data_IF_715095843841
#
_entry.id   IF_715095843841
#
_cell.length_a   1.000
_cell.length_b   1.000
_cell.length_c   1.000
_cell.angle_alpha   90.00
_cell.angle_beta   90.00
_cell.angle_gamma   90.00
#
_symmetry.space_group_name_H-M   'P 1'
#
loop_
_entity.id
_entity.type
_entity.pdbx_description
1 polymer ?
#
# COMPACT_ATOMS: atom_id res chain seq x y z
N UNK A 1 -29.86 23.31 10.66
CA UNK A 1 -29.40 21.99 11.07
C UNK A 1 -28.66 21.75 9.72
N UNK A 2 -27.34 21.25 9.76
CA UNK A 2 -26.91 20.45 8.52
C UNK A 2 -27.01 18.78 8.95
N UNK A 3 -27.95 18.00 8.11
CA UNK A 3 -28.34 16.71 8.77
C UNK A 3 -27.41 15.84 7.47
N UNK A 4 -27.34 14.51 8.38
CA UNK A 4 -26.33 13.58 7.47
C UNK A 4 -27.41 13.12 6.34
N UNK A 5 -28.59 13.50 5.99
CA UNK A 5 -29.25 13.23 4.68
C UNK A 5 -28.77 14.56 3.11
N UNK A 6 -28.54 15.39 3.83
CA UNK A 6 -28.25 16.70 3.16
C UNK A 6 -26.76 16.56 2.52
N UNK A 7 -25.74 15.90 3.17
CA UNK A 7 -24.07 15.75 2.85
C UNK A 7 -24.07 14.66 2.70
N UNK A 8 -24.51 13.47 2.72
CA UNK A 8 -23.96 12.14 2.45
C UNK A 8 -25.34 11.25 1.68
N UNK A 9 -24.86 10.37 0.95
CA UNK A 9 -25.41 9.26 0.61
C UNK A 9 -24.95 7.87 0.16
N UNK A 10 -25.86 7.15 0.92
CA UNK A 10 -25.23 5.27 0.94
C UNK A 10 -23.66 5.14 1.84
N UNK A 11 -23.89 6.21 2.30
CA UNK A 11 -22.31 5.81 3.60
C UNK A 11 -20.96 6.27 2.70
N UNK A 12 -21.45 7.81 1.77
CA UNK A 12 -20.41 8.40 1.10
C UNK A 12 -21.37 9.85 1.39
N UNK A 13 -19.92 10.98 0.77
CA UNK A 13 -20.09 12.16 1.29
C UNK A 13 -20.71 13.09 -0.75
N UNK A 14 -21.90 13.37 -0.01
CA UNK A 14 -22.07 14.21 -1.66
C UNK A 14 -21.33 15.69 -1.98
N UNK A 15 -20.62 15.16 -3.21
CA UNK A 15 -19.77 16.51 -3.09
C UNK A 15 -20.20 17.76 -3.91
N UNK A 16 -21.69 17.51 -4.41
CA UNK A 16 -22.15 18.91 -4.32
C UNK A 16 -22.74 19.59 -3.47
N UNK A 17 -23.15 18.92 -2.61
CA UNK A 17 -23.76 19.51 -1.40
C UNK A 17 -22.87 20.09 0.17
N UNK A 18 -21.76 19.51 -0.65
CA UNK A 18 -20.58 19.73 0.61
C UNK A 18 -19.91 21.47 -0.17
N UNK A 19 -19.96 21.53 -1.15
CA UNK A 19 -19.62 22.32 -2.39
C UNK A 19 -20.47 23.59 -2.15
N UNK A 20 -21.70 23.42 -1.94
CA UNK A 20 -23.05 24.58 -2.11
C UNK A 20 -23.66 24.65 -0.60
N UNK A 21 -22.77 23.90 0.46
CA UNK A 21 -22.95 24.55 1.82
C UNK A 21 -22.04 25.45 2.48
N UNK A 22 -22.95 25.95 3.24
CA UNK A 22 -22.61 27.77 3.71
C UNK A 22 -23.42 27.95 4.66
N UNK A 23 -22.56 26.91 6.00
CA UNK A 23 -22.63 27.16 7.16
C UNK A 23 -22.20 28.19 8.32
N UNK A 24 -22.70 28.58 8.97
CA UNK A 24 -21.82 29.62 10.10
C UNK A 24 -21.02 28.68 11.29
N UNK A 25 -19.90 29.51 11.75
CA UNK A 25 -19.00 28.79 12.38
C UNK A 25 -19.41 27.95 13.42
N UNK A 26 -20.73 28.58 14.24
CA UNK A 26 -21.65 28.13 15.59
C UNK A 26 -22.73 27.01 14.90
N UNK A 27 -23.12 26.83 14.30
CA UNK A 27 -23.81 25.82 13.65
C UNK A 27 -23.08 24.69 13.06
N UNK A 28 -21.83 24.72 12.70
CA UNK A 28 -20.51 23.81 12.16
C UNK A 28 -20.48 23.18 13.67
N UNK A 29 -19.89 23.72 14.26
CA UNK A 29 -19.47 23.50 15.65
C UNK A 29 -20.60 22.73 16.72
N UNK A 30 -21.83 23.15 16.42
CA UNK A 30 -22.70 22.33 16.97
C UNK A 30 -23.30 21.07 16.12
N UNK A 31 -23.60 20.95 15.01
CA UNK A 31 -23.39 19.63 14.37
C UNK A 31 -22.02 18.72 14.93
N UNK A 32 -20.92 19.27 14.17
CA UNK A 32 -19.96 18.13 14.48
C UNK A 32 -19.43 17.77 15.74
N UNK A 33 -20.45 18.11 16.80
CA UNK A 33 -20.58 17.64 18.43
C UNK A 33 -21.62 16.64 18.56
N UNK A 34 -22.85 16.52 17.79
CA UNK A 34 -24.02 15.86 17.37
C UNK A 34 -23.94 14.69 16.16
N UNK A 35 -23.06 14.65 15.62
CA UNK A 35 -23.02 13.86 14.50
C UNK A 35 -22.16 13.10 14.92
N UNK A 36 -23.19 11.49 14.81
CA UNK A 36 -22.70 10.29 15.26
C UNK A 36 -21.94 9.45 14.11
N UNK A 37 -22.77 9.69 12.89
CA UNK A 37 -22.09 9.13 11.41
C UNK A 37 -20.86 9.15 11.09
N UNK A 38 -19.56 8.50 10.58
CA UNK A 38 -18.35 8.71 10.34
C UNK A 38 -18.35 9.22 9.02
N UNK A 39 -19.02 9.40 7.97
CA UNK A 39 -19.64 9.87 7.08
C UNK A 39 -19.99 11.38 7.07
N UNK A 40 -20.48 11.79 7.85
CA UNK A 40 -20.65 12.99 8.13
C UNK A 40 -20.29 13.34 8.92
N UNK A 41 -19.26 13.06 9.99
CA UNK A 41 -18.56 13.65 10.31
C UNK A 41 -17.23 14.15 9.72
N UNK A 42 -17.21 13.29 8.48
CA UNK A 42 -15.87 13.71 7.66
C UNK A 42 -16.57 15.04 6.89
N UNK A 43 -17.36 14.62 6.28
CA UNK A 43 -18.21 15.90 5.35
C UNK A 43 -18.17 17.13 6.17
N UNK A 44 -18.56 17.18 7.90
CA UNK A 44 -18.58 18.61 8.26
C UNK A 44 -17.06 18.84 8.84
N UNK A 45 -16.39 17.90 8.76
CA UNK A 45 -14.91 18.74 9.12
C UNK A 45 -14.01 19.28 7.65
N UNK A 46 -14.99 18.37 6.37
CA UNK A 46 -13.92 19.08 5.32
C UNK A 46 -14.79 20.80 5.23
N UNK A 47 -16.16 20.46 5.56
CA UNK A 47 -16.61 22.02 5.59
C UNK A 47 -16.25 23.05 6.65
N UNK A 48 -15.60 22.55 8.00
CA UNK A 48 -15.25 23.33 8.85
C UNK A 48 -13.35 23.66 8.44
N UNK A 49 -12.98 22.67 7.44
CA UNK A 49 -11.59 23.27 6.56
C UNK A 49 -11.84 24.36 5.76
N UNK A 50 -13.25 24.37 4.90
CA UNK A 50 -13.36 25.29 4.02
C UNK A 50 -13.55 26.37 4.51
N UNK A 51 -14.47 26.88 5.70
CA UNK A 51 -14.58 27.88 6.28
C UNK A 51 -13.57 28.58 7.01
N UNK A 52 -12.12 27.74 7.26
CA UNK A 52 -10.87 28.03 8.02
C UNK A 52 -11.28 28.94 9.22
N UNK A 53 -12.41 28.58 10.43
CA UNK A 53 -12.72 29.45 11.14
C UNK A 53 -12.09 28.80 12.84
N UNK A 54 -11.24 29.35 13.43
CA UNK A 54 -10.36 29.23 14.73
C UNK A 54 -11.47 28.39 15.71
N UNK A 55 -12.97 28.94 15.55
CA UNK A 55 -13.70 28.91 16.50
C UNK A 55 -14.14 26.98 16.38
N UNK A 56 -13.38 26.13 14.94
CA UNK A 56 -14.21 24.80 15.14
C UNK A 56 -12.90 24.44 15.49
N UNK A 57 -11.78 24.87 15.80
CA UNK A 57 -10.55 24.09 16.35
C UNK A 57 -10.78 23.15 17.33
N UNK A 58 -11.80 23.34 18.79
CA UNK A 58 -11.79 22.45 19.69
C UNK A 58 -12.29 21.39 18.90
N UNK A 59 -13.89 21.49 18.36
CA UNK A 59 -14.46 20.03 17.66
C UNK A 59 -13.52 19.11 16.82
N UNK A 60 -12.65 20.38 16.11
CA UNK A 60 -11.75 19.14 14.63
C UNK A 60 -11.06 18.57 15.56
N UNK A 61 -10.21 19.05 17.06
CA UNK A 61 -8.91 18.33 17.52
C UNK A 61 -9.91 17.21 18.13
N UNK A 62 -10.81 17.29 18.87
CA UNK A 62 -11.47 16.04 19.42
C UNK A 62 -11.72 14.85 18.20
N UNK A 63 -12.07 15.14 17.19
CA UNK A 63 -12.13 14.42 16.03
C UNK A 63 -10.31 13.85 15.47
N UNK A 64 -9.68 14.21 15.83
CA UNK A 64 -8.22 13.57 15.87
C UNK A 64 -8.23 12.41 16.05
N UNK A 65 -8.62 11.67 17.19
CA UNK A 65 -8.88 10.62 17.91
C UNK A 65 -9.29 9.27 17.00
N UNK A 66 -10.48 9.90 15.63
CA UNK A 66 -10.85 8.59 15.31
C UNK A 66 -10.40 8.07 13.82
N UNK A 67 -10.18 6.91 13.77
CA UNK A 67 -9.75 6.30 12.63
C UNK A 67 -10.74 6.78 11.28
N UNK A 68 -9.83 6.51 10.17
CA UNK A 68 -10.83 6.69 8.92
C UNK A 68 -10.75 7.91 8.29
N UNK A 69 -11.98 8.53 7.61
CA UNK A 69 -12.13 9.53 7.21
C UNK A 69 -12.44 10.70 7.91
N UNK A 70 -13.33 10.50 8.97
CA UNK A 70 -13.61 11.39 10.22
C UNK A 70 -12.31 12.28 10.59
N UNK A 71 -11.09 11.59 10.96
CA UNK A 71 -9.83 11.56 11.77
C UNK A 71 -8.85 12.53 10.29
N UNK A 72 -9.19 11.52 9.56
CA UNK A 72 -8.00 12.50 8.30
C UNK A 72 -9.27 13.68 7.55
N UNK A 73 -10.07 14.09 7.61
CA UNK A 73 -10.78 15.25 7.14
C UNK A 73 -10.40 16.32 8.50
N UNK A 74 -10.64 15.74 9.67
CA UNK A 74 -10.12 16.55 10.98
C UNK A 74 -8.93 17.71 10.89
N UNK A 75 -7.88 16.53 10.40
CA UNK A 75 -6.40 16.82 10.40
C UNK A 75 -6.42 17.92 9.51
N UNK A 76 -6.98 17.68 7.77
CA UNK A 76 -6.69 18.41 6.74
C UNK A 76 -7.28 19.79 6.90
N UNK A 77 -8.74 19.64 7.90
CA UNK A 77 -9.59 20.93 8.24
C UNK A 77 -8.57 22.08 9.19
N UNK A 78 -7.78 21.31 10.07
CA UNK A 78 -6.88 21.61 10.97
C UNK A 78 -5.71 22.48 10.32
N UNK A 79 -5.44 21.55 9.13
CA UNK A 79 -4.09 22.01 8.67
C UNK A 79 -4.77 23.41 7.75
N UNK A 80 -6.10 23.00 7.09
CA UNK A 80 -6.32 24.15 6.72
C UNK A 80 -6.48 25.94 7.16
N UNK A 81 -6.87 25.59 8.40
CA UNK A 81 -6.78 26.65 9.90
C UNK A 81 -5.38 27.44 10.10
N UNK A 82 -4.43 26.24 9.75
CA UNK A 82 -3.22 26.94 10.32
C UNK A 82 -2.91 26.22 11.74
N UNK A 83 -3.40 25.27 12.28
CA UNK A 83 -3.14 24.41 13.83
C UNK A 83 -1.77 23.75 14.18
N UNK A 84 -1.18 23.98 13.48
CA UNK A 84 0.52 23.20 13.61
C UNK A 84 0.34 22.77 15.17
N UNK A 85 0.29 23.77 16.15
CA UNK A 85 0.52 23.20 17.38
C UNK A 85 -0.67 22.35 18.14
N UNK A 86 -1.63 22.36 17.42
CA UNK A 86 -2.50 21.39 17.97
C UNK A 86 -2.31 20.00 16.94
N UNK A 87 -1.70 20.02 16.61
CA UNK A 87 -1.51 18.43 15.34
C UNK A 87 -0.17 18.14 15.93
N UNK A 88 0.90 19.03 15.98
CA UNK A 88 1.85 18.63 17.21
C UNK A 88 1.69 17.67 18.28
N UNK A 89 0.69 18.51 18.94
CA UNK A 89 0.26 17.81 20.61
C UNK A 89 0.24 16.58 20.21
N UNK A 90 -1.01 16.09 18.55
CA UNK A 90 -1.47 15.14 18.41
C UNK A 90 -0.34 13.81 18.30
N UNK A 91 1.02 14.71 17.48
CA UNK A 91 1.75 13.98 17.27
C UNK A 91 2.10 13.05 17.94
N UNK A 92 2.72 14.47 19.45
CA UNK A 92 3.72 13.63 20.20
C UNK A 92 2.98 12.88 21.27
N UNK A 93 1.59 12.88 21.90
CA UNK A 93 0.44 13.06 22.91
C UNK A 93 -0.51 11.86 22.78
N UNK A 94 -0.71 12.12 21.07
CA UNK A 94 -2.25 11.15 21.07
C UNK A 94 -2.12 9.88 21.03
N UNK A 95 -2.74 8.95 20.81
CA UNK A 95 -3.00 7.57 20.60
C UNK A 95 -2.92 7.91 18.92
N UNK A 96 -2.98 6.14 18.80
CA UNK A 96 -2.37 5.44 17.20
C UNK A 96 -3.10 6.82 16.31
N UNK A 97 -4.20 6.36 16.41
CA UNK A 97 -5.18 7.45 15.29
C UNK A 97 -5.06 8.95 15.44
N UNK A 98 -5.05 9.77 16.62
CA UNK A 98 -4.72 11.14 16.61
C UNK A 98 -3.14 11.33 16.13
N UNK A 99 -2.35 10.27 16.42
CA UNK A 99 -0.65 10.35 15.84
C UNK A 99 -0.87 10.21 14.45
N UNK A 100 -1.27 9.26 13.63
CA UNK A 100 -1.41 9.04 12.40
C UNK A 100 -2.32 10.39 11.45
N UNK A 101 -3.47 10.35 12.11
CA UNK A 101 -4.07 12.04 11.54
C UNK A 101 -3.18 13.19 11.99
N UNK A 102 -2.80 13.37 13.03
CA UNK A 102 -1.69 14.49 13.47
C UNK A 102 -0.43 14.50 12.31
N UNK A 103 0.02 13.77 11.93
CA UNK A 103 0.67 13.56 10.87
C UNK A 103 0.47 13.71 9.06
N UNK A 104 -0.62 13.46 9.14
CA UNK A 104 -1.54 13.51 7.73
C UNK A 104 -1.79 15.27 7.71
N UNK A 105 -1.98 15.62 8.98
CA UNK A 105 -2.13 17.05 9.32
C UNK A 105 -1.03 18.00 9.08
N UNK A 106 -0.50 17.59 9.57
CA UNK A 106 1.31 18.39 9.57
C UNK A 106 2.16 18.25 7.91
N UNK A 107 1.51 16.99 7.52
CA UNK A 107 2.19 17.17 6.02
C UNK A 107 0.90 17.91 5.10
N UNK A 108 -0.30 18.09 5.23
CA UNK A 108 -0.95 19.13 4.29
C UNK A 108 -0.81 20.63 4.41
N UNK A 109 -0.14 21.07 6.25
CA UNK A 109 0.03 22.55 6.91
C UNK A 109 1.78 22.49 5.96
N UNK A 110 2.40 21.67 5.49
CA UNK A 110 3.69 21.57 5.13
C UNK A 110 3.62 21.83 3.50
N UNK A 111 2.83 21.27 2.66
CA UNK A 111 2.22 21.14 1.58
C UNK A 111 2.06 22.43 1.00
N UNK A 112 1.17 22.77 1.77
CA UNK A 112 0.30 24.45 1.58
C UNK A 112 1.45 25.16 2.09
N UNK A 113 2.94 25.28 2.42
CA UNK A 113 3.60 25.98 2.58
C UNK A 113 3.47 27.11 3.55
N UNK A 114 1.91 26.60 4.73
CA UNK A 114 1.71 27.29 5.80
C UNK A 114 2.60 26.54 7.13
N UNK A 115 3.83 25.65 6.72
CA UNK A 115 4.52 25.13 8.25
C UNK A 115 5.42 26.45 8.80
N UNK A 116 5.91 26.28 9.77
CA UNK A 116 6.42 27.37 10.67
C UNK A 116 7.59 26.84 10.87
N UNK A 117 8.82 28.00 10.73
CA UNK A 117 10.04 27.64 10.52
C UNK A 117 11.09 26.86 11.63
N UNK A 118 9.68 26.08 12.92
CA UNK A 118 10.62 25.60 13.38
C UNK A 118 9.72 23.74 13.31
N UNK A 119 8.71 23.73 12.36
CA UNK A 119 8.22 22.08 11.74
C UNK A 119 9.62 21.55 11.90
N UNK A 120 10.25 21.02 10.39
CA UNK A 120 11.54 20.69 10.34
C UNK A 120 12.54 20.38 11.56
N UNK A 121 12.61 21.12 12.59
CA UNK A 121 13.29 20.64 14.06
C UNK A 121 12.50 19.43 14.58
N UNK A 122 11.11 20.30 15.12
CA UNK A 122 10.21 19.23 15.74
C UNK A 122 10.29 17.66 14.97
N UNK A 123 10.18 17.52 13.67
CA UNK A 123 10.18 16.44 13.24
C UNK A 123 11.34 15.57 13.22
N UNK A 124 12.49 16.31 13.37
CA UNK A 124 13.62 15.55 13.33
C UNK A 124 13.56 14.91 14.80
N UNK A 125 13.79 15.71 15.62
CA UNK A 125 13.22 15.25 16.87
C UNK A 125 12.17 14.05 16.87
N UNK A 126 11.44 14.36 16.51
CA UNK A 126 10.05 13.44 16.42
C UNK A 126 10.69 11.89 15.75
N UNK A 127 11.35 11.53 14.58
CA UNK A 127 11.78 10.50 14.44
C UNK A 127 12.61 9.87 15.28
N UNK A 128 13.50 10.87 16.33
CA UNK A 128 14.34 9.78 16.92
C UNK A 128 13.23 9.23 18.38
N UNK A 129 12.24 10.39 18.13
CA UNK A 129 10.91 9.26 19.63
C UNK A 129 10.35 8.24 18.78
N UNK A 130 9.98 8.45 17.68
CA UNK A 130 9.21 7.46 16.66
C UNK A 130 10.05 6.27 16.94
N UNK A 131 11.79 5.99 16.53
CA UNK A 131 12.59 5.31 16.57
C UNK A 131 12.19 4.74 17.89
N UNK A 132 12.44 5.20 19.31
CA UNK A 132 12.52 4.92 20.56
C UNK A 132 11.77 3.78 20.99
N UNK A 133 10.16 4.77 20.31
CA UNK A 133 8.91 3.62 20.47
C UNK A 133 8.49 2.31 19.42
N UNK A 134 8.98 1.89 18.39
CA UNK A 134 9.46 1.26 17.39
C UNK A 134 10.79 0.12 18.44
N UNK A 135 11.88 0.74 18.41
CA UNK A 135 12.45 -0.04 19.65
C UNK A 135 11.71 -0.76 21.17
N UNK A 136 10.73 -0.06 21.40
CA UNK A 136 10.42 -0.22 22.88
C UNK A 136 9.18 -1.81 22.36
N UNK A 137 8.89 -1.96 21.00
CA UNK A 137 7.78 -3.02 20.57
C UNK A 137 6.53 -2.11 20.28
N UNK A 138 6.25 -0.60 20.53
CA UNK A 138 5.17 -0.31 19.85
C UNK A 138 5.01 0.08 18.40
N UNK A 139 4.38 0.80 17.89
CA UNK A 139 4.38 1.10 16.76
C UNK A 139 4.97 2.59 16.57
N UNK A 140 6.00 2.39 15.58
CA UNK A 140 7.10 3.45 15.48
C UNK A 140 6.02 4.12 14.31
N UNK A 141 6.25 5.80 13.69
CA UNK A 141 5.46 6.35 12.63
C UNK A 141 6.87 7.05 12.19
N UNK A 142 7.87 6.69 12.09
CA UNK A 142 9.07 7.22 11.78
C UNK A 142 9.16 7.80 10.23
N UNK A 143 8.58 7.05 9.73
CA UNK A 143 8.21 7.39 8.56
C UNK A 143 7.42 8.20 7.89
N UNK A 144 6.13 9.06 8.59
CA UNK A 144 5.49 9.62 8.39
C UNK A 144 6.14 11.10 8.91
N UNK A 145 6.76 11.31 9.85
CA UNK A 145 7.45 12.06 10.05
C UNK A 145 9.03 12.73 8.86
N UNK A 146 9.29 11.43 8.41
CA UNK A 146 10.17 11.54 7.41
C UNK A 146 9.50 12.53 6.17
N UNK A 147 8.30 11.51 5.92
CA UNK A 147 7.24 12.28 4.76
C UNK A 147 7.41 13.87 4.80
N UNK A 148 6.75 14.58 6.12
CA UNK A 148 7.22 16.19 6.39
C UNK A 148 8.37 16.69 6.31
N UNK A 149 9.47 15.66 6.49
CA UNK A 149 10.59 16.00 5.98
C UNK A 149 10.71 16.91 4.92
N UNK A 150 10.44 15.45 3.98
CA UNK A 150 10.72 15.26 2.43
C UNK A 150 9.98 16.11 1.64
N UNK A 151 8.45 16.86 2.22
CA UNK A 151 7.79 17.84 1.93
C UNK A 151 8.20 19.40 1.62
N UNK A 152 9.10 19.26 3.42
CA UNK A 152 10.01 20.58 3.86
C UNK A 152 11.38 20.93 2.71
N UNK A 153 11.59 19.55 2.55
CA UNK A 153 13.24 19.27 1.98
C UNK A 153 14.02 19.26 2.88
N UNK A 154 13.82 18.73 3.79
CA UNK A 154 15.38 18.78 4.66
C UNK A 154 16.78 18.65 4.34
N UNK A 155 17.63 18.64 4.60
CA UNK A 155 18.80 17.97 3.97
C UNK A 155 19.50 16.66 4.18
N UNK A 156 19.10 16.33 5.89
CA UNK A 156 19.19 15.46 6.73
C UNK A 156 18.28 14.13 6.66
N UNK A 157 17.10 14.73 6.06
CA UNK A 157 16.49 13.62 5.53
C UNK A 157 16.99 11.79 4.77
N UNK A 158 17.97 12.06 4.42
CA UNK A 158 18.44 10.95 4.00
C UNK A 158 18.89 9.87 5.39
N UNK A 159 19.44 10.57 5.68
CA UNK A 159 20.44 9.71 7.12
C UNK A 159 19.08 9.36 8.05
N UNK A 160 18.30 9.93 8.18
CA UNK A 160 16.95 10.11 8.71
C UNK A 160 16.25 8.91 8.60
N UNK A 161 15.75 8.99 7.35
CA UNK A 161 15.27 7.44 6.53
C UNK A 161 16.11 6.35 6.88
N UNK A 162 17.58 6.56 6.81
CA UNK A 162 18.36 5.23 6.86
C UNK A 162 18.09 4.75 8.25
N UNK A 163 18.28 5.31 9.94
CA UNK A 163 18.00 5.67 10.78
C UNK A 163 16.76 4.71 11.24
N UNK A 164 15.70 5.32 10.43
CA UNK A 164 14.26 4.64 10.88
C UNK A 164 14.09 3.31 9.84
N UNK A 165 15.11 2.50 8.76
CA UNK A 165 15.02 1.77 7.90
C UNK A 165 15.68 0.90 8.99
N UNK A 166 16.54 1.11 9.84
CA UNK A 166 17.59 -0.10 10.03
C UNK A 166 16.85 0.36 11.95
N UNK A 167 15.64 0.67 12.65
CA UNK A 167 15.06 0.60 13.79
C UNK A 167 14.07 0.37 13.99
N UNK A 168 12.79 0.62 12.64
CA UNK A 168 11.83 0.22 12.67
C UNK A 168 11.29 -0.76 11.90
N UNK A 169 11.38 -2.01 11.93
CA UNK A 169 11.16 -3.29 11.05
C UNK A 169 9.49 -3.03 10.51
N UNK A 170 9.01 -2.10 10.89
CA UNK A 170 7.33 -2.43 10.60
C UNK A 170 7.12 -1.00 9.43
N UNK A 171 8.82 -0.24 9.41
CA UNK A 171 8.31 0.87 8.30
C UNK A 171 8.00 1.02 6.93
N UNK A 172 7.41 1.43 6.18
CA UNK A 172 7.23 1.39 4.79
C UNK A 172 8.38 1.98 4.20
N UNK A 173 9.72 0.65 3.45
CA UNK A 173 10.59 0.89 3.23
C UNK A 173 10.91 1.60 1.69
N UNK A 174 9.47 1.16 1.29
CA UNK A 174 8.99 1.88 -0.04
C UNK A 174 9.36 3.41 -0.59
N UNK A 175 7.99 3.48 0.30
CA UNK A 175 7.68 4.65 0.56
C UNK A 175 9.11 5.84 1.15
N UNK A 176 9.70 5.23 2.23
CA UNK A 176 11.28 5.75 2.18
C UNK A 176 11.91 6.02 1.29
N UNK A 177 12.63 4.72 0.35
CA UNK A 177 13.48 4.84 -0.23
C UNK A 177 12.75 5.72 -1.73
N UNK A 178 11.25 6.04 -1.85
CA UNK A 178 10.95 7.32 -2.75
C UNK A 178 10.87 8.55 -2.51
N UNK A 179 10.51 8.40 -0.96
CA UNK A 179 10.78 10.02 -0.64
C UNK A 179 12.52 10.50 -0.44
N UNK A 180 13.54 9.84 -0.27
CA UNK A 180 14.76 9.82 -0.72
C UNK A 180 14.86 10.35 -1.75
N UNK A 181 14.48 9.26 -2.83
CA UNK A 181 14.83 9.37 -4.13
C UNK A 181 14.03 11.18 -4.58
N UNK A 182 12.81 11.35 -4.30
CA UNK A 182 11.92 12.86 -4.51
C UNK A 182 12.85 13.79 -3.85
N UNK A 183 13.18 13.79 -2.65
CA UNK A 183 14.46 15.02 -2.60
C UNK A 183 15.76 15.13 -3.39
N UNK A 184 16.54 14.39 -3.42
CA UNK A 184 17.19 14.40 -4.15
C UNK A 184 17.27 14.58 -5.52
N UNK A 185 16.16 14.43 -6.33
CA UNK A 185 16.06 14.94 -7.68
C UNK A 185 15.57 15.70 -7.93
N UNK A 186 14.55 16.89 -6.93
CA UNK A 186 13.43 17.74 -6.70
C UNK A 186 13.95 18.85 -5.63
N UNK A 187 14.86 18.29 -4.64
CA UNK A 187 14.28 18.89 -3.49
C UNK A 187 13.29 18.84 -2.76
N UNK A 188 12.17 18.53 -2.80
CA UNK A 188 11.12 18.33 -2.05
C UNK A 188 10.39 17.00 -2.90
N UNK A 189 9.14 16.59 -1.85
CA UNK A 189 8.34 15.62 -2.40
C UNK A 189 7.53 16.30 -2.75
N UNK A 190 7.23 16.33 -4.77
CA UNK A 190 6.79 17.11 -5.22
C UNK A 190 5.02 16.84 -5.31
N UNK A 191 5.64 15.17 -5.60
CA UNK A 191 4.23 14.38 -5.73
C UNK A 191 3.23 14.59 -4.45
N UNK A 192 3.75 14.36 -3.59
CA UNK A 192 2.78 14.72 -2.41
C UNK A 192 2.39 15.79 -2.04
N UNK A 193 3.15 16.72 -2.30
CA UNK A 193 2.51 17.95 -2.13
C UNK A 193 1.50 18.45 -3.24
N UNK A 194 1.67 17.89 -4.79
CA UNK A 194 0.60 18.01 -5.73
C UNK A 194 -0.45 17.47 -5.30
N UNK A 195 -0.68 16.48 -4.86
CA UNK A 195 -1.79 15.80 -3.91
C UNK A 195 -2.54 15.64 -2.67
N UNK A 196 -1.31 16.24 -1.85
CA UNK A 196 -2.21 17.65 -0.67
C UNK A 196 -2.60 18.71 -1.20
N UNK A 197 -2.21 19.48 -2.14
CA UNK A 197 -2.40 20.93 -2.51
C UNK A 197 -3.73 20.98 -3.58
N UNK A 198 -4.13 19.78 -3.51
CA UNK A 198 -5.35 19.39 -4.60
C UNK A 198 -6.80 19.81 -4.42
N UNK A 199 -7.82 20.15 -4.83
CA UNK A 199 -9.16 20.33 -4.57
C UNK A 199 -9.47 19.27 -3.62
N UNK A 200 -10.50 19.47 -2.30
CA UNK A 200 -10.59 18.65 -1.06
C UNK A 200 -11.13 17.09 -1.75
N UNK A 201 -12.32 17.64 -2.88
CA UNK A 201 -12.75 16.41 -3.66
C UNK A 201 -11.65 15.45 -4.38
N UNK A 202 -11.28 15.92 -4.73
CA UNK A 202 -9.88 15.32 -5.07
C UNK A 202 -9.03 14.12 -4.00
N UNK A 203 -8.81 14.97 -2.83
CA UNK A 203 -8.17 14.71 -1.67
C UNK A 203 -8.87 13.36 -1.03
N UNK A 204 -10.16 13.68 -0.78
CA UNK A 204 -11.01 12.77 0.08
C UNK A 204 -11.79 11.77 -1.45
N UNK A 205 -11.06 11.36 -2.34
CA UNK A 205 -12.07 11.34 -4.04
C UNK A 205 -12.34 9.62 -3.72
N UNK A 206 -12.36 8.56 -2.73
CA UNK A 206 -12.74 7.63 -2.63
C UNK A 206 -13.32 7.49 -1.35
N UNK A 207 -13.88 9.09 -1.01
CA UNK A 207 -15.22 8.96 0.00
C UNK A 207 -16.45 9.47 -0.33
N UNK A 208 -16.22 10.05 -1.28
CA UNK A 208 -17.42 11.06 -2.58
C UNK A 208 -18.36 9.94 -3.31
N UNK A 209 -19.50 10.31 -3.23
CA UNK A 209 -20.80 9.39 -3.82
C UNK A 209 -20.43 9.50 -5.29
N UNK A 210 -19.59 8.07 -5.93
CA UNK A 210 -20.18 8.45 -7.67
C UNK A 210 -21.60 7.74 -7.82
N UNK A 211 -22.18 8.34 -8.19
CA UNK A 211 -23.65 7.93 -9.33
C UNK A 211 -23.23 6.58 -9.98
N UNK A 212 -24.15 5.74 -10.24
CA UNK A 212 -24.28 4.33 -11.17
C UNK A 212 -23.98 4.91 -12.27
N UNK A 213 -23.09 4.24 -12.67
CA UNK A 213 -22.70 4.70 -14.11
C UNK A 213 -24.34 3.98 -14.97
N UNK A 214 -25.17 5.03 -15.57
CA UNK A 214 -26.33 4.91 -16.63
C UNK A 214 -25.99 3.80 -17.40
N UNK A 215 -26.87 2.49 -17.17
CA UNK A 215 -26.55 1.59 -17.86
C UNK A 215 -26.67 1.67 -19.32
N UNK A 216 -25.61 1.17 -20.22
CA UNK A 216 -26.06 1.66 -21.31
C UNK A 216 -27.24 1.58 -22.41
N UNK A 217 -28.02 2.19 -23.13
CA UNK A 217 -29.56 2.14 -23.88
C UNK A 217 -29.33 0.91 -24.31
N UNK A 218 -30.28 -0.18 -23.67
CA UNK A 218 -30.29 -1.60 -24.55
C UNK A 218 -30.11 -1.56 -25.88
N UNK A 219 -29.59 -2.05 -26.31
CA UNK A 219 -29.25 -2.43 -28.07
C UNK A 219 -30.61 -3.33 -28.50
N UNK A 220 -31.46 -2.37 -29.44
CA UNK A 220 -32.81 -2.51 -29.62
C UNK A 220 -31.98 -3.69 -30.82
N UNK A 221 -32.75 -5.20 -30.31
CA UNK A 221 -32.63 -6.21 -30.53
C UNK A 221 -33.31 -6.34 -32.31
N UNK A 222 -32.44 -5.85 -33.55
CA UNK A 222 -32.46 -6.31 -34.60
C UNK A 222 -32.86 -7.33 -34.92
N UNK A 223 -34.53 -8.09 -35.27
CA UNK A 223 -34.31 -9.28 -35.93
C UNK A 223 -33.62 -9.35 -36.96
N UNK A 224 -33.06 -10.19 -37.14
CA UNK A 224 -32.33 -10.63 -38.24
C UNK A 224 -33.14 -11.78 -39.21
N UNK A 225 -33.88 -11.67 -39.95
CA UNK A 225 -34.40 -12.60 -40.70
C UNK A 225 -33.96 -13.65 -41.66
N UNK A 226 -34.06 -15.19 -41.06
CA UNK A 226 -33.78 -15.66 -41.68
C UNK A 226 -33.89 -15.65 -43.42
N UNK A 227 -32.76 -16.17 -43.83
CA UNK A 227 -33.15 -17.23 -45.09
C UNK A 227 -32.32 -18.65 -45.13
N UNK A 228 -33.56 -19.28 -46.08
CA UNK A 228 -32.81 -21.17 -46.14
C UNK A 228 -31.67 -21.44 -47.32
N UNK A 229 -31.16 -22.40 -46.39
CA UNK A 229 -30.95 -23.37 -47.63
C UNK A 229 -29.05 -23.38 -47.92
N UNK A 230 -28.50 -24.39 -47.68
CA UNK A 230 -28.11 -25.47 -48.64
C UNK A 230 -26.88 -25.45 -49.12
N UNK A 231 -26.18 -26.85 -49.23
CA UNK A 231 -24.63 -26.92 -49.74
C UNK A 231 -23.29 -26.69 -49.33
N UNK A 232 -22.89 -28.00 -48.82
CA UNK A 232 -21.45 -28.76 -48.62
C UNK A 232 -20.41 -28.26 -50.03
N UNK A 233 -19.55 -28.21 -49.73
CA UNK A 233 -18.59 -28.37 -50.34
C UNK A 233 -17.08 -28.36 -49.37
N UNK A 234 -16.19 -29.58 -48.98
CA UNK A 234 -14.78 -30.15 -49.44
C UNK A 234 -14.02 -29.39 -48.69
N UNK A 235 -13.10 -30.01 -47.97
CA UNK A 235 -11.63 -29.53 -47.63
C UNK A 235 -10.51 -29.11 -48.81
N UNK A 236 -9.64 -28.37 -48.76
CA UNK A 236 -8.21 -28.97 -48.49
C UNK A 236 -7.44 -29.02 -47.54
N UNK A 237 -6.18 -29.16 -48.00
CA UNK A 237 -5.14 -30.48 -47.31
C UNK A 237 -4.47 -29.87 -46.31
N UNK A 238 -3.63 -30.58 -45.32
CA UNK A 238 -2.26 -30.97 -44.58
C UNK A 238 -1.02 -30.60 -44.84
N UNK A 239 -0.74 -30.07 -43.70
CA UNK A 239 0.81 -29.19 -43.86
C UNK A 239 1.37 -29.72 -42.37
N UNK A 240 2.09 -30.78 -42.36
CA UNK A 240 3.40 -30.66 -41.00
C UNK A 240 4.29 -31.45 -41.94
N UNK A 241 5.81 -31.21 -41.32
CA UNK A 241 6.34 -30.44 -40.35
C UNK A 241 8.09 -30.35 -40.76
N UNK A 242 8.74 -29.50 -40.09
CA UNK A 242 10.14 -29.18 -40.59
C UNK A 242 11.09 -28.03 -40.19
N UNK A 243 11.98 -27.94 -39.71
CA UNK A 243 12.78 -28.61 -39.14
C UNK A 243 13.57 -27.56 -38.09
N UNK A 244 14.70 -27.74 -37.09
CA UNK A 244 14.37 -27.32 -35.44
C UNK A 244 15.46 -26.62 -34.94
N UNK A 245 14.79 -25.88 -33.90
CA UNK A 245 15.83 -25.08 -32.89
C UNK A 245 16.95 -25.44 -32.94
N UNK A 246 18.25 -24.15 -32.77
CA UNK A 246 19.43 -24.26 -32.27
C UNK A 246 19.76 -24.09 -31.21
N UNK A 247 20.99 -24.66 -30.70
CA UNK A 247 21.49 -24.38 -29.30
C UNK A 247 21.41 -23.15 -28.88
N UNK A 248 21.40 -22.54 -27.88
CA UNK A 248 22.31 -21.41 -27.14
C UNK A 248 23.07 -22.23 -26.25
N UNK A 249 24.58 -21.25 -27.00
CA UNK A 249 25.79 -21.84 -26.84
C UNK A 249 26.28 -22.10 -24.86
N UNK A 250 27.29 -22.74 -24.22
CA UNK A 250 26.98 -22.70 -22.59
C UNK A 250 28.21 -21.23 -22.35
N UNK A 251 27.40 -21.04 -21.35
CA UNK A 251 28.66 -20.41 -20.62
C UNK A 251 29.50 -20.36 -19.90
N UNK A 252 30.70 -20.08 -19.34
CA UNK A 252 31.85 -20.59 -18.89
C UNK A 252 31.93 -20.60 -17.54
N UNK A 253 31.89 -20.79 -16.07
CA UNK A 253 31.88 -20.81 -14.79
C UNK A 253 33.06 -19.32 -14.52
N UNK A 254 32.49 -18.32 -14.08
CA UNK A 254 33.21 -17.18 -13.10
C UNK A 254 33.62 -17.81 -11.95
N UNK A 255 34.80 -17.53 -11.54
CA UNK A 255 35.53 -17.91 -10.72
C UNK A 255 35.26 -16.71 -9.43
N UNK A 256 35.24 -17.55 -8.62
CA UNK A 256 34.82 -16.79 -7.23
C UNK A 256 36.15 -16.31 -6.78
N UNK A 257 36.07 -14.80 -6.37
CA UNK A 257 36.73 -13.82 -5.58
C UNK A 257 36.73 -14.22 -3.90
N UNK A 258 37.73 -13.81 -3.42
CA UNK A 258 37.78 -14.38 -2.21
C UNK A 258 37.39 -13.79 -0.83
N UNK A 259 37.10 -14.84 -0.28
CA UNK A 259 36.38 -13.97 1.60
C UNK A 259 37.42 -13.72 2.25
N UNK A 260 37.31 -12.40 3.06
CA UNK A 260 38.40 -12.11 3.97
C UNK A 260 38.44 -12.82 5.77
N UNK A 261 38.89 -13.19 6.16
CA UNK A 261 39.73 -14.28 7.22
C UNK A 261 38.51 -13.94 8.43
N UNK A 262 38.33 -15.04 9.26
CA UNK A 262 37.74 -15.25 10.48
C UNK A 262 38.39 -14.51 11.22
N UNK A 263 38.86 -13.59 12.34
CA UNK A 263 39.18 -13.64 13.77
C UNK A 263 38.60 -14.77 14.79
N UNK A 264 39.41 -15.11 15.47
CA UNK A 264 39.26 -16.02 16.92
C UNK A 264 38.96 -15.70 17.56
N UNK A 265 37.92 -16.30 18.33
CA UNK A 265 37.51 -16.57 20.15
C UNK A 265 38.77 -15.85 21.02
N UNK A 266 38.08 -15.39 22.20
CA UNK A 266 38.07 -14.89 23.39
C UNK A 266 37.32 -15.35 24.46
N UNK A 267 37.47 -15.82 25.19
CA UNK A 267 36.84 -17.10 26.14
C UNK A 267 36.80 -15.99 27.11
N UNK A 268 35.73 -15.91 28.38
CA UNK A 268 36.03 -15.19 29.41
C UNK A 268 34.36 -15.22 29.90
N UNK A 269 34.14 -16.47 30.59
CA UNK A 269 33.71 -16.87 31.97
C UNK A 269 32.81 -16.10 32.98
N UNK A 270 32.05 -17.09 33.46
CA UNK A 270 30.91 -17.63 34.17
C UNK A 270 30.54 -16.26 35.16
N UNK A 271 29.10 -15.81 35.38
CA UNK A 271 28.00 -15.28 36.29
C UNK A 271 26.75 -15.95 35.93
N UNK A 272 26.33 -17.24 36.13
CA UNK A 272 24.95 -17.67 36.58
C UNK A 272 24.21 -16.90 37.39
N UNK A 273 22.92 -16.15 36.70
CA UNK A 273 21.61 -16.16 38.44
C UNK A 273 20.56 -16.23 37.22
N UNK A 274 19.87 -17.09 38.00
CA UNK A 274 18.78 -17.92 37.37
C UNK A 274 17.38 -16.70 37.62
N UNK A 275 17.15 -16.85 36.22
CA UNK A 275 15.17 -16.36 36.37
C UNK A 275 14.79 -16.72 35.19
N UNK A 276 13.64 -17.35 35.37
CA UNK A 276 12.52 -18.44 34.41
C UNK A 276 12.36 -17.77 33.47
N UNK A 277 13.03 -18.41 32.11
CA UNK A 277 12.24 -18.90 30.95
C UNK A 277 10.82 -18.49 30.64
N UNK A 278 11.21 -17.12 30.46
CA UNK A 278 9.81 -17.06 29.30
C UNK A 278 10.25 -16.53 27.98
N UNK A 279 11.28 -17.86 27.16
CA UNK A 279 11.65 -17.69 25.87
C UNK A 279 11.06 -16.66 24.99
N UNK A 280 11.10 -15.66 24.49
CA UNK A 280 10.77 -14.57 23.58
C UNK A 280 11.64 -15.34 22.52
N UNK A 281 11.36 -15.70 20.82
CA UNK A 281 11.70 -15.86 20.37
C UNK A 281 12.89 -15.38 19.73
N UNK A 282 14.29 -16.16 19.64
CA UNK A 282 15.27 -15.89 19.29
C UNK A 282 15.39 -14.85 17.90
N UNK A 283 16.09 -14.09 17.88
CA UNK A 283 16.51 -13.21 16.74
C UNK A 283 16.77 -14.31 15.52
N UNK A 284 15.71 -14.39 14.89
CA UNK A 284 15.62 -15.56 13.84
C UNK A 284 15.95 -15.75 12.60
N UNK A 285 17.35 -15.98 11.50
CA UNK A 285 17.46 -16.29 10.45
C UNK A 285 16.42 -16.19 9.95
N UNK A 286 16.18 -15.26 8.43
CA UNK A 286 15.23 -15.69 7.68
C UNK A 286 14.89 -17.40 7.84
N UNK A 287 13.49 -17.97 8.42
CA UNK A 287 13.29 -19.21 7.76
C UNK A 287 13.23 -19.53 6.27
N UNK A 288 14.09 -20.11 5.13
CA UNK A 288 14.08 -20.48 3.99
C UNK A 288 13.08 -20.98 4.11
N UNK A 289 11.74 -20.55 2.33
CA UNK A 289 10.53 -21.02 2.19
C UNK A 289 10.74 -22.46 1.62
N UNK A 290 10.32 -23.76 2.90
CA UNK A 290 10.29 -24.85 1.67
C UNK A 290 9.61 -25.17 0.67
N UNK A 291 10.25 -24.94 -0.32
CA UNK A 291 9.54 -25.02 -2.14
C UNK A 291 8.77 -26.52 -2.27
N UNK A 292 9.79 -27.44 -1.72
CA UNK A 292 9.38 -28.79 -1.39
C UNK A 292 7.89 -28.97 -1.01
N UNK A 293 7.82 -28.86 0.45
CA UNK A 293 6.66 -28.52 0.92
C UNK A 293 5.49 -28.21 0.37
N UNK A 294 6.02 -26.87 0.16
CA UNK A 294 4.68 -26.16 -0.79
C UNK A 294 4.02 -26.69 -2.15
N UNK A 295 5.38 -27.53 -2.67
CA UNK A 295 4.76 -27.89 -4.04
C UNK A 295 3.71 -29.33 -3.52
N UNK A 296 3.75 -29.73 -2.62
CA UNK A 296 2.94 -31.48 -1.90
C UNK A 296 1.89 -30.36 -1.13
N UNK A 297 1.39 -29.39 -0.93
CA UNK A 297 0.67 -28.69 0.26
C UNK A 297 -0.62 -28.66 -0.59
N UNK A 298 -1.58 -28.58 0.31
CA UNK A 298 -2.95 -28.80 0.44
C UNK A 298 -3.47 -27.11 -1.01
N UNK A 299 -2.97 -26.26 -0.79
CA UNK A 299 -2.98 -25.20 -1.41
C UNK A 299 -2.48 -25.12 -2.82
N UNK A 300 -1.40 -25.61 -2.99
CA UNK A 300 -0.39 -26.07 -4.39
C UNK A 300 -1.30 -27.25 -5.13
N UNK A 301 -1.59 -27.72 -4.14
CA UNK A 301 -3.03 -29.31 -4.51
C UNK A 301 -4.17 -28.69 -6.16
N UNK A 302 -4.51 -27.64 -5.56
CA UNK A 302 -5.19 -27.33 -6.45
C UNK A 302 -5.01 -26.49 -7.72
N UNK A 303 -3.72 -26.45 -7.59
CA UNK A 303 -2.83 -25.80 -9.03
C UNK A 303 -2.93 -26.49 -9.83
N UNK A 304 -3.25 -26.20 -11.48
CA UNK A 304 -2.69 -26.85 -12.64
C UNK A 304 -1.23 -26.73 -12.69
N UNK A 305 -0.88 -27.99 -13.19
CA UNK A 305 0.49 -28.76 -13.50
C UNK A 305 1.55 -27.36 -14.28
N UNK A 306 0.95 -26.44 -15.07
CA UNK A 306 1.88 -25.77 -15.59
C UNK A 306 1.79 -24.42 -14.44
N UNK A 307 1.02 -24.33 -13.63
CA UNK A 307 1.40 -23.31 -12.80
C UNK A 307 2.10 -23.18 -11.38
N UNK A 308 2.14 -24.53 -11.01
CA UNK A 308 2.97 -25.48 -10.54
C UNK A 308 4.43 -25.58 -10.62
N UNK A 309 4.83 -25.94 -11.63
CA UNK A 309 5.77 -25.69 -12.65
C UNK A 309 6.25 -24.16 -12.56
N UNK A 310 5.40 -23.38 -12.99
CA UNK A 310 5.35 -21.91 -13.04
C UNK A 310 6.06 -21.18 -11.45
N UNK A 311 4.97 -21.92 -10.50
CA UNK A 311 5.74 -20.76 -8.98
C UNK A 311 6.98 -21.43 -8.67
N UNK A 312 7.17 -23.02 -9.07
CA UNK A 312 8.63 -23.47 -8.34
C UNK A 312 9.73 -22.87 -9.25
N UNK A 313 9.35 -22.46 -10.49
CA UNK A 313 11.02 -21.61 -11.09
C UNK A 313 10.46 -20.16 -10.73
N UNK A 314 9.95 -19.76 -10.07
CA UNK A 314 9.52 -17.84 -9.83
C UNK A 314 10.04 -17.59 -8.62
N UNK A 315 9.21 -18.79 -7.44
CA UNK A 315 9.03 -18.93 -6.22
C UNK A 315 10.66 -18.09 -5.48
N UNK A 316 12.02 -19.17 -5.65
CA UNK A 316 13.09 -18.75 -5.45
C UNK A 316 13.49 -17.58 -5.98
N UNK A 317 13.34 -16.98 -7.70
CA UNK A 317 13.33 -15.67 -7.76
C UNK A 317 12.88 -14.65 -7.00
N UNK A 318 11.81 -14.83 -6.37
CA UNK A 318 10.87 -13.75 -5.89
C UNK A 318 11.38 -13.45 -4.12
N UNK A 319 11.95 -14.69 -3.73
CA UNK A 319 12.96 -14.62 -2.61
C UNK A 319 13.95 -14.28 -2.53
N UNK A 320 15.14 -14.05 -3.81
CA UNK A 320 15.91 -13.25 -4.07
C UNK A 320 15.65 -11.90 -4.00
N UNK A 321 14.73 -11.52 -4.57
CA UNK A 321 14.17 -10.30 -4.99
C UNK A 321 13.56 -9.82 -3.69
N UNK A 322 12.83 -10.14 -3.10
CA UNK A 322 12.70 -9.76 -2.02
C UNK A 322 13.46 -9.28 -0.92
N UNK A 323 14.57 -10.24 -0.79
CA UNK A 323 15.76 -9.66 -0.06
C UNK A 323 16.43 -8.89 -0.55
N UNK A 324 17.09 -8.76 -1.91
CA UNK A 324 17.74 -7.60 -2.39
C UNK A 324 17.16 -6.28 -2.75
N UNK A 325 15.77 -6.22 -3.14
CA UNK A 325 15.06 -5.14 -3.58
C UNK A 325 14.18 -4.58 -2.30
N UNK A 326 13.57 -5.17 -1.63
CA UNK A 326 13.06 -5.11 -0.27
C UNK A 326 13.69 -4.98 0.84
N UNK A 327 14.99 -5.54 0.90
CA UNK A 327 16.00 -5.97 1.86
C UNK A 327 15.39 -6.82 3.05
N UNK A 328 14.42 -7.71 2.80
CA UNK A 328 13.75 -8.54 3.67
C UNK A 328 13.13 -9.81 3.07
N UNK A 329 13.18 -10.75 3.67
CA UNK A 329 12.39 -12.36 3.47
C UNK A 329 10.98 -11.99 3.53
N UNK A 330 10.63 -12.92 2.09
CA UNK A 330 9.33 -13.22 1.63
C UNK A 330 8.34 -13.23 2.53
N UNK A 331 8.37 -14.06 3.47
CA UNK A 331 7.80 -14.29 4.98
C UNK A 331 7.38 -13.36 5.66
N UNK A 332 8.55 -11.84 5.74
CA UNK A 332 8.60 -10.97 6.57
C UNK A 332 7.44 -9.82 5.84
N UNK A 333 7.53 -10.00 4.59
CA UNK A 333 6.51 -8.87 3.61
C UNK A 333 5.09 -8.74 3.96
N UNK A 334 4.47 -7.63 4.36
CA UNK A 334 3.07 -6.51 4.50
C UNK A 334 3.02 -7.32 2.85
N UNK A 335 1.43 -6.91 2.87
CA UNK A 335 0.77 -7.26 1.75
C UNK A 335 1.27 -6.23 0.58
N UNK A 336 1.18 -4.83 1.33
CA UNK A 336 1.75 -4.14 0.38
C UNK A 336 3.58 -4.58 -0.11
N UNK A 337 3.75 -4.75 0.64
CA UNK A 337 5.14 -5.01 0.57
C UNK A 337 5.74 -5.87 -1.18
N UNK A 338 4.57 -7.10 -0.93
CA UNK A 338 4.30 -8.33 -1.54
C UNK A 338 3.61 -7.89 -3.07
N UNK A 339 3.12 -6.95 -2.71
CA UNK A 339 2.19 -6.46 -4.02
C UNK A 339 3.32 -5.23 -4.53
N UNK A 340 4.03 -4.52 -4.23
CA UNK A 340 5.07 -4.24 -4.95
C UNK A 340 6.16 -4.71 -5.48
N UNK A 341 6.72 -6.04 -4.76
CA UNK A 341 7.57 -7.27 -5.32
C UNK A 341 6.96 -7.33 -6.52
N UNK A 342 5.70 -8.07 -6.60
CA UNK A 342 5.29 -8.41 -8.08
C UNK A 342 4.92 -7.01 -9.05
N UNK A 343 4.98 -5.97 -8.48
CA UNK A 343 3.84 -4.88 -9.62
C UNK A 343 5.46 -3.82 -10.29
N UNK A 344 6.44 -3.95 -9.44
CA UNK A 344 7.50 -2.88 -9.59
C UNK A 344 8.47 -3.58 -9.81
N UNK A 345 8.98 -4.65 -8.98
CA UNK A 345 10.59 -5.10 -8.83
C UNK A 345 10.92 -6.10 -9.73
N UNK A 346 9.49 -7.32 -9.66
CA UNK A 346 9.67 -8.59 -10.63
C UNK A 346 9.38 -7.81 -12.09
N UNK A 347 9.18 -7.09 -12.74
CA UNK A 347 8.90 -6.85 -14.01
C UNK A 347 10.50 -6.12 -14.58
N UNK A 348 11.18 -5.74 -13.99
CA UNK A 348 12.81 -5.56 -14.00
C UNK A 348 13.34 -6.92 -13.83
N UNK A 349 13.41 -7.40 -13.01
CA UNK A 349 13.86 -8.82 -12.85
C UNK A 349 13.89 -10.11 -14.01
N UNK A 350 12.50 -9.46 -14.55
CA UNK A 350 12.47 -10.39 -15.60
C UNK A 350 12.34 -10.08 -17.15
N UNK A 351 12.96 -10.94 -18.07
CA UNK A 351 12.89 -10.85 -19.98
C UNK A 351 10.92 -10.39 -20.13
N UNK A 352 10.83 -9.41 -20.77
CA UNK A 352 9.47 -8.86 -21.24
C UNK A 352 8.44 -10.05 -21.76
N UNK A 353 9.03 -11.37 -22.32
CA UNK A 353 8.06 -12.38 -22.68
C UNK A 353 7.34 -13.00 -21.15
N UNK A 354 8.02 -13.47 -20.03
CA UNK A 354 8.39 -13.53 -19.25
C UNK A 354 7.04 -12.55 -18.05
N UNK A 355 7.66 -11.38 -17.90
CA UNK A 355 6.83 -10.77 -17.22
C UNK A 355 5.06 -11.46 -17.29
N UNK A 356 4.69 -11.07 -18.37
CA UNK A 356 3.27 -11.49 -19.00
C UNK A 356 2.76 -12.61 -18.41
N UNK A 357 3.72 -13.95 -18.51
CA UNK A 357 3.13 -15.08 -17.96
C UNK A 357 3.20 -14.94 -16.74
N UNK A 358 3.95 -14.24 -15.43
CA UNK A 358 4.60 -14.05 -14.02
C UNK A 358 3.42 -13.39 -14.00
N UNK A 359 2.86 -12.37 -14.27
CA UNK A 359 1.65 -11.57 -13.93
C UNK A 359 0.28 -11.91 -14.50
N UNK A 360 0.33 -13.34 -15.37
CA UNK A 360 -0.91 -13.68 -15.95
C UNK A 360 -2.16 -14.00 -14.36
N UNK A 361 -3.21 -13.72 -14.75
CA UNK A 361 -4.14 -14.40 -13.75
C UNK A 361 -3.76 -15.43 -13.25
N UNK A 362 -3.20 -16.72 -13.82
CA UNK A 362 -2.71 -18.09 -13.57
C UNK A 362 -1.99 -17.69 -12.51
N UNK A 363 -0.97 -16.99 -13.15
CA UNK A 363 0.02 -16.84 -11.70
C UNK A 363 0.02 -16.22 -10.73
N UNK A 364 -1.42 -15.14 -10.68
CA UNK A 364 -1.48 -14.51 -9.72
C UNK A 364 -2.31 -15.61 -8.44
N UNK A 365 -2.90 -16.96 -9.05
CA UNK A 365 -3.39 -17.82 -8.71
C UNK A 365 -3.00 -18.75 -7.41
N UNK A 366 -1.50 -18.76 -8.11
CA UNK A 366 -0.21 -19.36 -7.68
C UNK A 366 0.10 -18.71 -6.92
N UNK A 367 0.79 -17.38 -6.85
CA UNK A 367 0.53 -16.17 -5.76
C UNK A 367 -0.01 -16.39 -4.66
N UNK A 368 -1.24 -16.77 -5.02
CA UNK A 368 -2.21 -16.48 -3.73
C UNK A 368 -2.45 -18.03 -2.93
N UNK A 369 -1.98 -18.99 -3.71
CA UNK A 369 -1.86 -20.48 -2.87
C UNK A 369 -0.11 -20.43 -2.33
N UNK A 370 0.65 -19.26 -2.63
CA UNK A 370 1.96 -19.24 -2.02
C UNK A 370 1.60 -18.51 -0.49
N UNK A 371 0.96 -17.24 -0.41
CA UNK A 371 0.45 -16.94 1.11
C UNK A 371 -0.28 -17.64 1.41
N UNK A 372 -1.18 -18.06 1.27
CA UNK A 372 -2.37 -19.26 1.77
C UNK A 372 -0.99 -20.15 2.86
N UNK A 373 -0.46 -20.74 2.02
CA UNK A 373 0.53 -21.48 2.49
C UNK A 373 1.33 -21.16 3.61
N UNK A 374 1.79 -19.87 3.30
CA UNK A 374 3.01 -19.45 4.50
C UNK A 374 2.38 -18.92 5.09
N UNK A 375 0.84 -18.36 5.07
CA UNK A 375 -0.12 -18.01 6.56
C UNK A 375 -0.22 -19.23 7.49
N UNK A 376 -0.67 -20.29 6.74
CA UNK A 376 -1.23 -21.47 7.34
C UNK A 376 0.36 -22.44 7.98
N UNK A 377 1.51 -22.05 7.62
CA UNK A 377 2.05 -23.16 8.11
C UNK A 377 2.62 -22.08 9.40
N UNK A 378 2.37 -20.51 9.59
CA UNK A 378 2.59 -19.87 10.48
C UNK A 378 4.49 -19.38 10.42
N UNK A 379 4.81 -19.47 9.00
CA UNK A 379 6.16 -18.83 8.61
C UNK A 379 6.66 -17.38 7.97
N UNK A 380 5.04 -17.13 7.85
CA UNK A 380 5.25 -15.49 7.07
C UNK A 380 4.53 -14.28 8.59
N UNK A 381 5.22 -13.58 8.78
CA UNK A 381 4.87 -12.85 10.04
C UNK A 381 3.84 -11.66 9.68
N UNK A 382 3.32 -11.61 8.18
CA UNK A 382 2.20 -10.83 7.93
C UNK A 382 1.08 -12.27 7.16
N UNK A 383 0.72 -13.15 8.10
CA UNK A 383 0.38 -14.61 7.15
C UNK A 383 -1.04 -13.85 6.23
N UNK A 384 -2.30 -13.53 6.77
CA UNK A 384 -3.61 -12.59 5.53
C UNK A 384 -3.28 -11.79 4.99
N UNK A 385 -2.10 -11.07 5.63
CA UNK A 385 -2.19 -9.65 4.74
C UNK A 385 -1.02 -9.97 3.74
N UNK A 386 -0.62 -11.08 3.31
CA UNK A 386 0.04 -11.68 2.27
C UNK A 386 -0.98 -12.02 1.30
N UNK A 387 -2.07 -12.67 1.46
CA UNK A 387 -3.15 -12.72 0.46
C UNK A 387 -4.19 -11.36 0.17
N UNK A 388 -3.65 -10.85 0.97
CA UNK A 388 -4.23 -8.58 0.55
C UNK A 388 -3.21 -8.71 -0.34
N UNK A 389 -2.32 -8.52 -0.25
CA UNK A 389 -1.44 -8.42 -1.03
C UNK A 389 -1.90 -8.80 -2.16
N UNK A 390 -1.91 -10.30 -3.10
CA UNK A 390 -2.51 -10.37 -4.20
C UNK A 390 -3.50 -9.80 -4.61
N UNK A 391 -4.66 -9.56 -3.28
CA UNK A 391 -5.92 -9.24 -4.09
C UNK A 391 -5.77 -7.80 -4.84
N UNK A 392 -4.75 -6.38 -4.17
CA UNK A 392 -4.69 -5.68 -4.63
C UNK A 392 -3.43 -5.55 -5.67
N UNK A 393 -2.86 -6.81 -6.09
CA UNK A 393 -2.37 -7.03 -7.91
C UNK A 393 -2.90 -6.86 -8.44
N UNK A 394 -4.27 -8.10 -8.16
CA UNK A 394 -5.64 -8.30 -9.17
C UNK A 394 -5.98 -7.06 -9.07
N UNK A 395 -6.59 -5.96 -8.47
CA UNK A 395 -7.16 -4.52 -8.77
C UNK A 395 -6.18 -4.25 -9.36
N UNK A 396 -5.11 -3.39 -9.32
CA UNK A 396 -4.70 -2.78 -9.96
C UNK A 396 -4.02 -3.56 -11.41
N UNK A 397 -4.40 -4.61 -11.62
CA UNK A 397 -3.67 -5.48 -12.90
C UNK A 397 -5.15 -4.47 -13.83
N UNK A 398 -6.58 -5.16 -12.96
CA UNK A 398 -7.93 -4.52 -13.61
C UNK A 398 -8.07 -3.59 -14.28
N UNK A 399 -7.48 -2.32 -13.04
CA UNK A 399 -7.79 -0.86 -13.49
C UNK A 399 -6.78 -0.54 -14.32
N UNK A 400 -5.64 -1.22 -14.87
CA UNK A 400 -4.93 -1.05 -16.19
C UNK A 400 -5.21 -1.13 -17.21
N UNK A 401 -5.77 -2.61 -17.40
CA UNK A 401 -6.56 -3.43 -18.83
C UNK A 401 -7.70 -2.55 -18.78
N UNK A 402 -8.41 -1.83 -17.97
CA UNK A 402 -9.73 -0.98 -17.88
C UNK A 402 -9.10 0.29 -18.89
N UNK A 403 -8.25 1.21 -18.05
CA UNK A 403 -7.80 2.42 -18.79
C UNK A 403 -6.96 1.88 -20.16
N UNK A 404 -6.58 0.88 -20.39
CA UNK A 404 -5.75 0.71 -21.38
C UNK A 404 -7.08 0.60 -22.62
N UNK A 405 -8.61 0.48 -22.73
CA UNK A 405 -9.96 0.28 -23.66
C UNK A 405 -9.41 -1.28 -23.87
N UNK A 406 -9.18 -2.20 -23.53
CA UNK A 406 -9.13 -3.53 -23.83
C UNK A 406 -10.21 -4.60 -23.31
N UNK A 407 -11.20 -4.07 -24.17
CA UNK A 407 -12.57 -4.97 -23.86
C UNK A 407 -12.49 -6.49 -24.02
N UNK A 408 -12.02 -7.21 -23.29
CA UNK A 408 -12.25 -8.80 -23.30
C UNK A 408 -10.22 -9.18 -23.01
N UNK A 409 -9.92 -8.18 -22.04
CA UNK A 409 -8.34 -8.50 -21.32
C UNK A 409 -8.61 -9.68 -20.22
N UNK A 410 -7.42 -10.19 -19.89
CA UNK A 410 -7.31 -11.34 -19.04
C UNK A 410 -8.60 -11.14 -17.37
N UNK A 411 -9.03 -11.93 -17.20
CA UNK A 411 -10.24 -11.87 -16.36
C UNK A 411 -9.20 -12.16 -14.64
N UNK A 412 -8.72 -11.31 -13.74
CA UNK A 412 -7.97 -11.03 -13.18
C UNK A 412 -9.03 -11.54 -12.12
N UNK A 413 -10.15 -11.24 -11.44
CA UNK A 413 -10.88 -11.68 -10.56
C UNK A 413 -10.67 -12.84 -9.77
N UNK A 414 -11.01 -12.57 -7.78
CA UNK A 414 -10.47 -13.74 -7.14
C UNK A 414 -11.23 -14.53 -7.12
N UNK A 415 -10.65 -15.83 -7.12
CA UNK A 415 -11.64 -17.23 -7.45
C UNK A 415 -12.22 -17.42 -5.96
N UNK A 416 -11.50 -16.76 -5.23
CA UNK A 416 -12.10 -17.06 -3.59
C UNK A 416 -13.35 -15.69 -3.39
N UNK A 417 -13.39 -15.00 -4.11
CA UNK A 417 -14.71 -13.73 -3.74
C UNK A 417 -15.86 -14.46 -4.27
N UNK A 418 -16.96 -14.54 -3.84
CA UNK A 418 -18.75 -14.92 -4.22
C UNK A 418 -19.11 -14.68 -5.54
N UNK A 419 -19.04 -14.76 -6.63
CA UNK A 419 -19.90 -14.11 -7.29
C UNK A 419 -21.03 -13.65 -7.59
N UNK A 420 -20.85 -12.34 -7.08
CA UNK A 420 -22.19 -11.72 -7.28
C UNK A 420 -23.16 -11.73 -8.80
#
# INVERSE_FOLDING_TARGET
MLNAGDLTREGRILEAAVASAAPDAATLATALKTATAPEHLAALAILAGRLASKDLVPPLTALLERDGAPGRAAAWALAQIGCERELLHAVEHGKLDARENGYVGLTALAARSAASAGLAAAMIAQVASEIARARSGGTGLGERACRILAVLGAKELPDLIQQVIESDRFCDRFELQRLRKAVADGGRDSDTIRDLTAPWSVVFADQIYAPPAAAPPAAASSSKLLPASGAKPAAPPTAKPGAPAAKPPAQAPQASAPRPPAMDTAEGDDGADDLADAALPAEGKPTPIDWKDFLVSPEAATLAAPIKSLVAQIGPVLEQLSVRAIQAPLTDLSGNEFAALLLQVLPQALPPQAVQAALSPHALNGYQALAKYLARTGVATAGDDLVNGVKLVRQELTAQMRQSGILGGPDYSDPDEPKV
#
